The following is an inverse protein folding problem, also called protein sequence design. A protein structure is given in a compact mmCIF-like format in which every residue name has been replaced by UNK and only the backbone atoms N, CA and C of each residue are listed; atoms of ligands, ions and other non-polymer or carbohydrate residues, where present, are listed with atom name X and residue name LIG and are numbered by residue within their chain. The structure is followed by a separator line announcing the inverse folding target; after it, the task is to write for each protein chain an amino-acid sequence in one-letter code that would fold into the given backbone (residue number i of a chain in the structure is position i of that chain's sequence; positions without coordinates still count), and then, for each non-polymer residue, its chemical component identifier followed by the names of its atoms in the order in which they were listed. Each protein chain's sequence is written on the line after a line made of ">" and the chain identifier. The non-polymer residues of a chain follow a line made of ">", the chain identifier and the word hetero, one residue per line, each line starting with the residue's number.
data_IF_462574585618
#
_entry.id   IF_462574585618
#
_cell.length_a   1.000
_cell.length_b   1.000
_cell.length_c   1.000
_cell.angle_alpha   90.00
_cell.angle_beta   90.00
_cell.angle_gamma   90.00
#
_symmetry.space_group_name_H-M   'P 1'
#
loop_
_entity.id
_entity.type
_entity.pdbx_description
1 polymer ?
#
# COMPACT_ATOMS: atom_id res chain seq x y z
N UNK A 1 31.73 22.27 1.52
CA UNK A 1 31.09 21.21 2.54
C UNK A 1 30.05 20.32 1.46
N UNK A 2 30.45 19.35 1.04
CA UNK A 2 29.53 18.74 -0.49
C UNK A 2 28.74 17.80 0.81
N UNK A 3 27.39 18.24 0.58
CA UNK A 3 26.61 17.46 1.04
C UNK A 3 26.16 16.21 -0.07
N UNK A 4 26.65 14.81 0.46
CA UNK A 4 26.41 13.91 -0.68
C UNK A 4 25.16 13.31 -0.96
N UNK A 5 24.65 13.27 -1.95
CA UNK A 5 23.34 12.33 -2.46
C UNK A 5 23.27 11.27 -1.49
N UNK A 6 22.50 11.46 -0.69
CA UNK A 6 22.29 9.93 0.33
C UNK A 6 20.88 9.63 -1.11
N UNK A 7 21.60 8.76 -2.18
CA UNK A 7 20.82 7.72 -2.83
C UNK A 7 19.81 6.93 -1.71
N UNK A 8 18.49 6.90 -1.80
CA UNK A 8 17.27 6.69 -2.02
C UNK A 8 17.18 4.33 -1.34
N UNK A 9 18.42 4.36 -1.01
CA UNK A 9 18.18 2.62 -0.97
C UNK A 9 17.81 1.58 0.28
N UNK A 10 17.01 2.87 0.91
CA UNK A 10 16.69 2.37 2.65
C UNK A 10 15.73 2.41 2.73
N UNK A 11 14.63 3.09 1.79
CA UNK A 11 13.36 3.14 1.62
C UNK A 11 12.39 2.21 0.77
N UNK A 12 13.51 1.63 0.10
CA UNK A 12 12.64 0.54 -0.68
C UNK A 12 11.77 -0.69 -0.50
N UNK A 13 11.83 -0.84 0.65
CA UNK A 13 10.54 -1.90 0.72
C UNK A 13 9.43 -1.73 1.90
N UNK A 14 9.48 -0.20 2.33
CA UNK A 14 7.80 -0.27 2.76
C UNK A 14 7.55 0.59 1.59
N UNK A 15 7.88 1.60 0.69
CA UNK A 15 7.23 1.97 -0.78
C UNK A 15 8.27 1.68 -1.64
N UNK A 16 8.31 0.04 -2.18
CA UNK A 16 9.14 -0.34 -3.08
C UNK A 16 8.79 0.47 -4.57
N UNK A 17 9.03 1.25 -4.50
CA UNK A 17 9.17 1.80 -5.94
C UNK A 17 9.26 3.63 -5.76
N UNK A 18 10.42 3.92 -6.11
CA UNK A 18 10.73 5.25 -6.70
C UNK A 18 11.95 5.16 -7.07
N UNK A 19 11.98 4.92 -8.40
CA UNK A 19 13.35 5.59 -9.00
C UNK A 19 13.98 5.01 -10.64
N UNK A 20 13.37 5.09 -11.33
CA UNK A 20 13.76 5.28 -12.71
C UNK A 20 13.18 4.95 -13.68
N UNK A 21 13.35 5.93 -15.26
CA UNK A 21 13.10 5.83 -16.12
C UNK A 21 11.79 5.35 -17.51
N UNK A 22 12.10 7.15 -17.88
CA UNK A 22 10.85 6.41 -18.98
C UNK A 22 11.29 5.32 -20.16
N UNK A 23 10.20 4.77 -20.47
CA UNK A 23 10.03 4.10 -21.65
C UNK A 23 8.02 4.51 -22.28
N UNK A 24 8.02 4.57 -23.32
CA UNK A 24 6.71 4.98 -23.96
C UNK A 24 6.56 3.29 -24.13
N UNK A 25 5.12 3.12 -23.83
CA UNK A 25 4.77 1.57 -24.34
C UNK A 25 3.17 2.15 -24.21
N UNK A 26 2.94 1.69 -25.61
CA UNK A 26 1.35 2.15 -26.21
C UNK A 26 0.20 1.21 -25.80
N UNK A 27 -1.30 2.09 -25.28
CA UNK A 27 -1.97 1.59 -24.77
C UNK A 27 -3.29 1.16 -25.41
N UNK A 28 -3.57 0.04 -25.35
CA UNK A 28 -4.96 -0.88 -25.92
C UNK A 28 -5.65 -0.19 -25.05
N UNK A 29 -6.81 0.37 -25.21
CA UNK A 29 -7.69 0.65 -24.75
C UNK A 29 -9.10 -0.18 -24.98
N UNK A 30 -9.11 -1.12 -23.72
CA UNK A 30 -10.07 -1.73 -23.86
C UNK A 30 -11.47 -1.55 -23.02
N UNK A 31 -12.61 -1.04 -23.86
CA UNK A 31 -13.46 -0.67 -23.52
C UNK A 31 -14.85 -1.27 -23.00
N UNK A 32 -14.20 -1.11 -21.64
CA UNK A 32 -15.56 -1.79 -20.42
C UNK A 32 -16.90 -1.05 -21.00
N UNK A 33 -17.81 -1.74 -21.35
CA UNK A 33 -19.28 -1.65 -21.66
C UNK A 33 -19.73 -1.29 -20.06
N UNK A 34 -20.38 0.19 -20.24
CA UNK A 34 -21.76 0.53 -19.37
C UNK A 34 -21.95 -0.75 -19.14
N UNK A 35 -22.20 -2.15 -18.50
CA UNK A 35 -23.47 -2.56 -17.98
C UNK A 35 -23.97 -2.09 -16.95
N UNK A 36 -25.65 -2.14 -16.51
CA UNK A 36 -25.99 -1.68 -15.42
C UNK A 36 -26.08 -2.01 -14.04
N UNK A 37 -26.22 -0.53 -13.54
CA UNK A 37 -25.38 -0.47 -11.79
C UNK A 37 -26.62 -0.97 -10.95
N UNK A 38 -26.40 -2.27 -11.22
CA UNK A 38 -27.06 -2.99 -9.77
C UNK A 38 -27.25 -2.21 -8.77
N UNK A 39 -28.32 -2.05 -8.11
CA UNK A 39 -28.68 -1.34 -7.17
C UNK A 39 -28.11 -2.26 -5.40
N UNK A 40 -27.08 -2.91 -5.71
CA UNK A 40 -26.48 -3.46 -4.71
C UNK A 40 -25.07 -3.47 -4.88
N UNK A 41 -24.58 -2.31 -5.36
CA UNK A 41 -23.36 -1.90 -5.65
C UNK A 41 -22.60 -1.14 -4.20
N UNK A 42 -21.59 -1.61 -3.86
CA UNK A 42 -20.84 -1.01 -2.38
C UNK A 42 -20.49 0.19 -2.58
N UNK A 43 -20.41 1.12 -1.18
CA UNK A 43 -19.72 2.35 -1.07
C UNK A 43 -18.77 2.41 -0.52
N UNK A 44 -17.67 3.48 -0.82
CA UNK A 44 -16.37 3.44 0.14
C UNK A 44 -17.06 3.62 1.54
N UNK A 45 -17.64 4.05 2.30
CA UNK A 45 -18.26 4.04 3.46
C UNK A 45 -18.31 2.21 4.05
N UNK A 46 -19.23 1.87 3.13
CA UNK A 46 -19.21 0.59 3.77
C UNK A 46 -18.04 -0.59 3.30
N UNK A 47 -17.60 -0.39 2.30
CA UNK A 47 -16.07 -1.03 2.34
C UNK A 47 -15.34 -0.57 3.70
N UNK A 48 -14.88 0.48 3.70
CA UNK A 48 -14.27 0.77 4.97
C UNK A 48 -15.13 0.41 6.70
N UNK A 49 -16.21 0.47 6.67
CA UNK A 49 -16.90 0.13 7.48
C UNK A 49 -16.44 -1.48 8.01
N UNK A 50 -16.89 -2.16 6.63
CA UNK A 50 -16.40 -3.58 6.64
C UNK A 50 -14.99 -4.46 7.14
N UNK A 51 -13.75 -3.57 6.78
CA UNK A 51 -13.00 -3.73 7.42
C UNK A 51 -12.45 -3.11 8.85
N UNK A 52 -13.07 -1.96 9.42
CA UNK A 52 -13.29 -1.89 10.63
C UNK A 52 -13.77 -2.97 11.54
N UNK A 53 -14.78 -3.61 11.37
CA UNK A 53 -15.40 -4.56 12.00
C UNK A 53 -14.35 -5.91 11.77
N UNK A 54 -14.10 -6.37 10.39
CA UNK A 54 -13.20 -7.72 9.87
C UNK A 54 -11.61 -7.74 10.29
N UNK A 55 -11.30 -6.66 10.99
CA UNK A 55 -10.04 -6.38 11.09
C UNK A 55 -8.93 -7.57 11.74
N UNK A 56 -8.59 -8.09 11.31
CA UNK A 56 -7.33 -9.14 11.77
C UNK A 56 -6.11 -8.63 12.37
N UNK A 57 -5.37 -8.37 13.60
CA UNK A 57 -4.69 -7.70 14.30
C UNK A 57 -3.20 -8.25 13.52
N UNK A 58 -3.38 -9.56 12.78
CA UNK A 58 -2.15 -10.01 12.22
C UNK A 58 -2.34 -11.05 11.01
N UNK A 59 -1.51 -10.74 9.58
CA UNK A 59 -1.84 -11.68 9.01
C UNK A 59 -0.21 -11.90 7.65
N UNK A 60 -0.33 -12.94 7.76
CA UNK A 60 0.78 -12.92 6.64
C UNK A 60 0.44 -12.61 5.16
N UNK A 61 1.65 -12.46 4.40
CA UNK A 61 1.55 -11.48 3.27
C UNK A 61 3.20 -12.57 2.28
N UNK A 62 2.69 -12.15 1.28
CA UNK A 62 3.48 -12.45 0.00
C UNK A 62 3.61 -11.40 -1.15
N UNK A 63 4.35 -10.05 -1.04
CA UNK A 63 4.67 -9.44 -2.15
C UNK A 63 5.66 -9.86 -3.47
N UNK A 64 5.20 -9.05 -4.50
CA UNK A 64 6.01 -9.09 -5.92
C UNK A 64 6.10 -7.73 -6.07
N UNK A 65 6.96 -7.53 -5.98
CA UNK A 65 7.79 -6.11 -6.77
C UNK A 65 8.27 -6.17 -8.13
N UNK A 66 7.57 -5.32 -9.10
CA UNK A 66 8.43 -5.68 -10.51
C UNK A 66 8.69 -3.94 -10.59
N UNK A 67 9.85 -4.23 -11.32
CA UNK A 67 10.54 -2.81 -11.66
C UNK A 67 11.41 -2.93 -12.57
N UNK A 68 11.42 -1.73 -13.58
CA UNK A 68 12.44 -1.64 -15.15
C UNK A 68 13.88 -2.52 -14.49
N UNK A 69 14.26 -2.05 -13.06
CA UNK A 69 15.58 -2.06 -12.92
C UNK A 69 15.93 -3.74 -12.20
N UNK A 70 14.35 -4.51 -12.32
CA UNK A 70 14.73 -5.88 -12.23
C UNK A 70 14.41 -7.13 -13.18
N UNK A 71 15.12 -7.91 -13.69
CA UNK A 71 15.15 -8.73 -14.89
C UNK A 71 13.85 -10.27 -14.00
N UNK A 72 13.71 -10.35 -12.98
CA UNK A 72 12.29 -10.59 -12.27
C UNK A 72 12.20 -10.08 -11.16
N UNK A 73 10.68 -10.50 -10.92
CA UNK A 73 9.97 -9.84 -9.40
C UNK A 73 10.90 -10.00 -8.45
N UNK A 74 11.45 -9.10 -7.78
CA UNK A 74 11.15 -9.08 -6.24
C UNK A 74 10.12 -10.10 -5.00
N UNK A 75 10.13 -11.31 -4.97
CA UNK A 75 9.28 -11.47 -3.96
C UNK A 75 9.87 -11.55 -2.41
N UNK A 76 8.90 -11.06 -1.74
CA UNK A 76 9.20 -11.11 -0.28
C UNK A 76 8.40 -11.81 0.56
N UNK A 77 8.28 -12.37 1.54
CA UNK A 77 7.01 -12.75 2.74
C UNK A 77 6.96 -12.30 3.88
N UNK A 78 6.17 -12.22 4.92
CA UNK A 78 6.16 -12.08 6.33
C UNK A 78 4.68 -11.93 7.05
N UNK A 79 4.56 -10.60 8.00
CA UNK A 79 3.53 -10.36 8.53
C UNK A 79 3.13 -9.29 8.81
N UNK A 80 2.12 -8.69 8.80
CA UNK A 80 1.83 -7.63 8.40
C UNK A 80 0.95 -7.53 10.37
N UNK A 81 1.26 -6.61 10.78
CA UNK A 81 0.50 -6.40 11.73
C UNK A 81 -0.10 -5.08 12.14
N UNK A 82 -1.51 -4.71 12.92
CA UNK A 82 -1.93 -3.86 13.51
C UNK A 82 -2.42 -3.67 14.53
N UNK A 83 -1.67 -2.46 15.17
CA UNK A 83 -1.62 -2.58 16.95
C UNK A 83 -2.35 -1.45 17.21
N UNK A 84 -3.99 -1.26 17.27
CA UNK A 84 -5.00 -0.19 18.03
C UNK A 84 -3.88 1.01 18.45
N UNK A 85 -4.13 2.73 18.49
CA UNK A 85 -5.08 2.98 17.66
C UNK A 85 -4.46 3.21 16.48
N UNK A 86 -3.35 3.01 16.04
CA UNK A 86 -2.78 3.47 14.85
C UNK A 86 -1.06 2.51 14.27
N UNK A 87 -0.62 1.78 15.29
CA UNK A 87 0.19 1.36 14.80
C UNK A 87 0.35 0.35 14.10
N UNK A 88 0.75 0.41 12.56
CA UNK A 88 1.09 -0.76 11.81
C UNK A 88 2.55 -1.27 11.53
N UNK A 89 2.78 -2.65 11.72
CA UNK A 89 3.91 -3.10 11.36
C UNK A 89 3.90 -4.01 10.19
N UNK A 90 5.01 -3.91 9.27
CA UNK A 90 5.23 -4.89 8.54
C UNK A 90 7.29 -5.76 9.18
N UNK A 91 6.93 -6.74 9.24
CA UNK A 91 7.89 -7.46 9.09
C UNK A 91 7.97 -9.06 8.25
N UNK A 92 9.08 -8.11 7.63
CA UNK A 92 9.55 -9.75 6.18
C UNK A 92 10.42 -10.28 6.86
N UNK A 93 10.22 -11.50 6.52
CA UNK A 93 11.48 -12.77 6.92
C UNK A 93 11.87 -13.65 5.75
N UNK A 94 11.32 -13.65 4.80
CA UNK A 94 12.46 -13.83 3.61
C UNK A 94 12.01 -12.73 2.40
N UNK A 95 13.42 -12.71 1.59
CA UNK A 95 14.39 -13.57 1.86
C UNK A 95 15.79 -13.08 2.71
N UNK A 96 14.84 -11.85 3.27
CA UNK A 96 16.21 -11.12 4.71
C UNK A 96 15.23 -10.81 5.89
N UNK A 97 15.31 -11.08 6.75
CA UNK A 97 14.67 -10.08 7.81
C UNK A 97 15.25 -8.52 7.66
N UNK A 98 14.04 -8.03 7.56
CA UNK A 98 13.68 -6.55 7.59
C UNK A 98 12.10 -6.47 8.67
N UNK A 99 12.06 -5.43 9.24
CA UNK A 99 11.32 -5.20 10.31
C UNK A 99 10.37 -3.19 9.87
N UNK A 100 10.10 -2.75 9.40
CA UNK A 100 8.92 -1.64 9.21
C UNK A 100 7.87 -1.31 10.67
N UNK A 101 7.96 -0.37 11.22
CA UNK A 101 7.13 0.01 12.23
C UNK A 101 6.52 1.77 12.02
N UNK A 102 5.37 1.63 11.93
CA UNK A 102 4.57 3.37 11.67
C UNK A 102 3.98 3.43 12.59
N UNK A 103 4.29 4.59 13.40
CA UNK A 103 4.09 4.76 14.82
C UNK A 103 3.32 6.53 14.76
N UNK A 104 2.69 6.35 14.56
CA UNK A 104 2.24 8.52 14.48
C UNK A 104 3.04 8.75 13.62
N UNK A 105 3.78 9.76 13.49
CA UNK A 105 4.19 10.64 12.41
C UNK A 105 5.49 9.99 11.86
N UNK A 106 6.30 8.54 12.58
CA UNK A 106 7.38 8.24 12.48
C UNK A 106 7.27 6.99 11.92
N UNK A 107 8.66 6.84 10.94
CA UNK A 107 8.52 4.98 10.02
C UNK A 107 9.92 4.56 11.09
N UNK A 108 10.21 3.58 11.66
CA UNK A 108 11.72 3.43 12.28
C UNK A 108 11.97 1.67 11.32
N UNK A 109 12.50 1.98 10.41
CA UNK A 109 13.32 0.77 9.70
C UNK A 109 14.03 0.48 10.18
N UNK A 110 14.48 -1.37 10.28
CA UNK A 110 15.19 -2.26 10.90
C UNK A 110 15.57 -3.25 9.89
N UNK A 111 16.90 -3.63 9.66
CA UNK A 111 17.58 -4.41 8.91
C UNK A 111 18.58 -5.52 9.60
N UNK A 112 18.47 -6.63 9.63
CA UNK A 112 19.38 -7.29 10.04
C UNK A 112 20.58 -7.64 9.18
N UNK A 113 20.49 -7.84 7.86
CA UNK A 113 21.11 -7.91 7.02
C UNK A 113 22.40 -6.70 6.90
N UNK A 114 21.48 -5.67 6.56
CA UNK A 114 22.20 -4.01 6.71
C UNK A 114 22.80 -4.09 8.37
N UNK A 115 23.24 -4.61 8.70
CA UNK A 115 22.85 -3.87 10.03
C UNK A 115 22.61 -2.56 10.92
N UNK A 116 21.51 -1.81 9.85
CA UNK A 116 20.87 -0.42 9.92
C UNK A 116 19.38 -0.88 10.93
N UNK A 117 19.46 0.80 11.63
CA UNK A 117 18.30 0.87 12.35
C UNK A 117 17.89 2.21 12.14
N UNK A 118 16.96 2.77 11.35
CA UNK A 118 16.71 4.25 10.84
C UNK A 118 15.49 4.63 11.35
N UNK A 119 15.43 5.65 12.07
CA UNK A 119 14.07 6.85 12.24
C UNK A 119 13.61 7.27 11.74
N UNK A 120 12.87 7.90 10.78
CA UNK A 120 12.25 8.97 9.87
C UNK A 120 11.19 9.90 10.18
N UNK A 121 10.86 10.82 10.28
CA UNK A 121 9.61 11.25 10.22
C UNK A 121 8.79 11.56 9.01
N UNK A 122 7.63 11.55 8.88
CA UNK A 122 6.46 11.65 7.79
C UNK A 122 6.36 13.07 7.30
N UNK A 123 6.75 13.88 8.27
CA UNK A 123 6.78 15.50 7.79
C UNK A 123 8.03 15.82 6.25
N UNK A 124 9.11 14.89 6.75
CA UNK A 124 9.86 15.23 6.04
C UNK A 124 9.94 14.40 4.62
N UNK A 125 8.70 13.88 4.61
CA UNK A 125 8.58 12.71 3.71
C UNK A 125 6.61 12.90 3.33
N UNK A 126 6.29 14.02 2.63
CA UNK A 126 4.82 13.76 2.35
C UNK A 126 4.50 13.39 1.47
N UNK A 127 4.93 12.61 0.51
CA UNK A 127 4.52 11.22 -0.23
C UNK A 127 4.17 10.27 0.48
N UNK A 128 5.49 9.87 1.17
CA UNK A 128 5.15 8.46 2.25
C UNK A 128 4.00 8.68 3.07
N UNK A 129 3.89 9.81 3.87
CA UNK A 129 2.87 10.34 4.86
C UNK A 129 1.52 10.02 4.02
N UNK A 130 1.21 10.39 2.78
CA UNK A 130 0.02 10.16 2.27
C UNK A 130 -0.20 8.87 2.12
N UNK A 131 0.31 8.27 1.51
CA UNK A 131 0.30 6.50 1.48
C UNK A 131 0.17 6.13 3.15
N UNK A 132 0.58 6.43 4.24
CA UNK A 132 0.62 5.79 5.38
C UNK A 132 -1.15 5.96 6.18
N UNK A 133 -2.17 7.37 5.80
CA UNK A 133 -2.71 8.40 5.82
C UNK A 133 -3.46 7.22 5.54
N UNK A 134 -3.56 6.92 3.84
CA UNK A 134 -4.69 5.93 3.47
C UNK A 134 -4.73 4.94 3.87
N UNK A 135 -3.77 3.90 4.06
CA UNK A 135 -4.00 2.75 5.41
C UNK A 135 -4.69 2.90 6.33
N UNK A 136 -4.10 4.13 7.15
CA UNK A 136 -4.69 4.35 8.74
C UNK A 136 -6.21 4.38 8.58
N UNK A 137 -6.45 5.66 7.51
CA UNK A 137 -7.77 6.00 7.04
C UNK A 137 -9.03 4.48 7.22
N UNK A 138 -8.19 3.84 6.40
CA UNK A 138 -8.92 2.50 5.99
C UNK A 138 -9.15 1.28 7.06
N UNK A 139 -7.98 1.38 8.38
CA UNK A 139 -8.11 0.74 9.17
C UNK A 139 -8.47 1.36 10.55
N UNK A 140 -8.91 2.58 10.35
CA UNK A 140 -9.63 2.97 11.92
C UNK A 140 -10.97 3.64 11.44
N UNK A 141 -11.51 3.19 10.09
CA UNK A 141 -12.88 3.67 9.51
C UNK A 141 -12.91 5.10 8.86
N UNK A 142 -11.97 6.00 9.00
CA UNK A 142 -12.22 7.44 8.51
C UNK A 142 -12.37 7.76 7.48
N UNK A 143 -13.20 7.26 7.03
CA UNK A 143 -13.96 7.55 5.26
C UNK A 143 -13.81 9.39 5.28
N UNK A 144 -13.74 10.20 5.43
CA UNK A 144 -13.90 11.60 5.74
C UNK A 144 -12.36 11.77 5.63
N UNK A 145 -11.38 11.24 6.23
CA UNK A 145 -9.77 11.64 5.94
C UNK A 145 -9.45 10.84 4.84
N UNK A 146 -10.17 9.69 4.81
CA UNK A 146 -9.71 9.32 3.09
C UNK A 146 -10.01 9.57 1.96
N UNK A 147 -11.41 10.23 2.22
CA UNK A 147 -11.74 11.21 1.21
C UNK A 147 -11.20 12.42 0.68
N UNK A 148 -10.59 13.03 1.83
CA UNK A 148 -9.34 14.22 1.98
C UNK A 148 -7.88 14.23 1.12
N UNK A 149 -7.79 12.77 1.09
CA UNK A 149 -6.22 12.47 0.79
C UNK A 149 -6.49 11.78 -0.36
N UNK A 150 -7.37 11.53 -0.82
CA UNK A 150 -7.83 10.34 -2.14
C UNK A 150 -9.06 10.39 -2.54
N UNK A 151 -8.89 10.80 -4.00
CA UNK A 151 -10.08 10.27 -4.89
C UNK A 151 -10.26 8.56 -4.63
N UNK A 152 -11.34 8.27 -4.08
CA UNK A 152 -12.35 6.68 -3.58
C UNK A 152 -13.12 6.36 -5.28
N UNK A 153 -12.65 5.27 -5.55
CA UNK A 153 -13.50 4.48 -6.26
C UNK A 153 -14.15 2.89 -6.17
N UNK A 154 -14.50 2.55 -5.79
CA UNK A 154 -15.71 1.27 -5.24
C UNK A 154 -15.95 0.51 -6.31
N UNK A 155 -15.77 -0.84 -6.74
CA UNK A 155 -16.43 -1.71 -7.26
C UNK A 155 -16.80 -2.93 -6.76
N UNK A 156 -17.76 -3.59 -6.79
CA UNK A 156 -18.53 -4.77 -6.68
C UNK A 156 -19.42 -4.91 -5.51
N UNK A 157 -19.73 -5.80 -4.42
CA UNK A 157 -20.08 -5.86 -3.65
C UNK A 157 -19.22 -6.38 -2.12
N UNK A 158 -20.60 -6.81 -1.25
CA UNK A 158 -19.94 -7.70 -0.10
C UNK A 158 -19.16 -8.39 -0.17
N UNK A 159 -19.29 -9.25 -1.43
CA UNK A 159 -18.31 -10.65 -1.28
C UNK A 159 -17.43 -10.86 -2.44
N UNK A 160 -17.57 -9.51 -2.95
CA UNK A 160 -15.81 -9.55 -3.99
C UNK A 160 -16.47 -7.65 -4.13
N UNK A 161 -15.18 -6.91 -3.45
CA UNK A 161 -15.09 -5.78 -4.15
C UNK A 161 -13.76 -5.39 -4.36
N UNK A 162 -13.33 -4.16 -4.91
CA UNK A 162 -12.55 -3.20 -5.14
C UNK A 162 -12.52 -2.01 -4.92
N UNK A 163 -11.58 -1.38 -4.29
CA UNK A 163 -11.17 0.32 -3.66
C UNK A 163 -10.23 0.90 -4.59
N UNK A 164 -9.84 1.55 -5.02
CA UNK A 164 -8.98 2.05 -5.68
C UNK A 164 -9.19 3.46 -5.56
N UNK A 165 -7.71 4.15 -4.68
CA UNK A 165 -7.50 5.23 -4.58
C UNK A 165 -6.45 5.84 -5.22
N UNK A 166 -6.33 7.12 -5.81
CA UNK A 166 -6.40 8.20 -6.28
C UNK A 166 -5.67 9.25 -5.36
N UNK A 167 -4.55 9.97 -4.97
CA UNK A 167 -3.76 10.91 -4.63
C UNK A 167 -4.02 12.13 -5.12
N UNK A 168 -5.12 13.06 -4.02
CA UNK A 168 -5.38 14.54 -4.50
C UNK A 168 -4.14 14.91 -4.41
N UNK A 169 -3.05 15.42 -3.98
CA UNK A 169 -2.07 16.28 -3.54
C UNK A 169 -0.88 15.76 -4.70
N UNK A 170 -0.18 16.70 -4.87
CA UNK A 170 1.12 16.85 -6.14
C UNK A 170 1.95 15.88 -5.36
N UNK A 171 2.44 15.65 -3.54
CA UNK A 171 3.38 14.73 -3.43
C UNK A 171 3.02 13.49 -3.35
N UNK A 172 1.90 12.79 -3.24
CA UNK A 172 0.88 11.92 -3.17
C UNK A 172 1.39 11.32 -4.43
N UNK A 173 1.07 12.07 -5.58
CA UNK A 173 1.16 11.81 -7.42
C UNK A 173 2.56 11.72 -7.42
N UNK A 174 3.55 11.79 -6.85
CA UNK A 174 4.53 12.10 -7.24
C UNK A 174 5.30 10.84 -7.07
N UNK A 175 4.70 10.16 -5.88
CA UNK A 175 4.90 8.51 -5.86
C UNK A 175 4.20 7.37 -6.02
N UNK A 176 2.76 7.91 -5.66
CA UNK A 176 2.12 6.47 -6.43
C UNK A 176 0.73 7.08 -7.46
N UNK A 177 0.64 6.60 -8.25
CA UNK A 177 -0.75 6.68 -9.36
C UNK A 177 -2.00 6.38 -8.87
N UNK A 178 -1.59 4.59 -8.53
CA UNK A 178 -3.22 4.47 -7.18
C UNK A 178 -2.66 3.24 -6.47
N UNK A 179 -3.33 3.11 -5.40
CA UNK A 179 -3.35 2.00 -4.70
C UNK A 179 -4.87 1.42 -4.87
N UNK A 180 -4.79 -0.11 -5.60
CA UNK A 180 -5.61 -0.60 -5.11
C UNK A 180 -6.02 -2.08 -3.92
N UNK A 181 -7.18 -2.24 -3.43
CA UNK A 181 -6.92 -2.70 -2.43
C UNK A 181 -8.25 -3.81 -2.98
N UNK A 182 -8.01 -4.97 -3.10
CA UNK A 182 -9.34 -5.89 -3.36
C UNK A 182 -9.24 -6.80 -1.87
N UNK A 183 -10.99 -7.41 -1.83
CA UNK A 183 -11.02 -8.48 -1.00
C UNK A 183 -12.73 -8.56 -1.18
N UNK A 184 -13.40 -9.35 0.59
CA UNK A 184 -14.67 -9.91 0.38
C UNK A 184 -14.67 -9.71 2.35
N UNK A 185 -16.48 -9.57 2.52
CA UNK A 185 -16.42 -9.64 3.52
C UNK A 185 -15.86 -8.61 4.55
N UNK A 186 -15.48 -7.46 5.01
CA UNK A 186 -14.65 -6.65 5.60
C UNK A 186 -13.25 -7.18 5.11
N UNK A 187 -12.57 -8.06 4.64
CA UNK A 187 -10.88 -8.51 4.33
C UNK A 187 -11.00 -8.59 3.13
N UNK A 188 -9.19 -7.83 3.59
CA UNK A 188 -8.50 -7.18 2.05
C UNK A 188 -8.06 -8.55 2.06
N UNK A 189 -8.03 -8.92 0.42
CA UNK A 189 -6.91 -10.17 0.20
C UNK A 189 -5.89 -9.93 -0.68
N UNK A 190 -6.25 -8.44 -1.32
CA UNK A 190 -4.80 -7.85 -2.04
C UNK A 190 -4.52 -6.69 -1.74
N UNK A 191 -3.08 -6.26 -1.76
CA UNK A 191 -3.03 -4.57 -2.18
C UNK A 191 -2.09 -4.01 -3.06
N UNK A 192 -2.44 -3.43 -4.46
CA UNK A 192 -1.46 -3.20 -5.25
C UNK A 192 -1.23 -1.97 -5.29
N UNK A 193 -0.36 -1.88 -5.71
CA UNK A 193 0.56 -0.03 -5.44
C UNK A 193 1.15 0.04 -7.16
N UNK A 194 0.57 0.75 -7.71
CA UNK A 194 1.63 1.64 -8.95
C UNK A 194 1.72 2.78 -8.93
N UNK A 195 3.28 3.11 -9.27
CA UNK A 195 3.96 4.42 -8.98
C UNK A 195 3.85 4.86 -10.62
N UNK A 196 4.14 6.04 -10.24
CA UNK A 196 4.17 6.89 -11.96
C UNK A 196 4.80 6.72 -13.06
N UNK A 197 6.03 5.65 -12.60
CA UNK A 197 7.29 5.53 -13.22
C UNK A 197 6.65 4.08 -13.97
N UNK A 198 5.41 3.42 -13.89
CA UNK A 198 5.26 2.31 -14.08
C UNK A 198 5.29 1.32 -13.26
N UNK A 199 6.28 1.42 -12.49
CA UNK A 199 6.80 0.14 -11.34
C UNK A 199 5.51 -0.21 -10.25
N UNK A 200 5.31 -1.32 -9.48
CA UNK A 200 4.26 -1.64 -9.32
C UNK A 200 4.83 -2.72 -7.84
N UNK A 201 3.81 -3.10 -6.97
CA UNK A 201 3.83 -3.96 -6.10
C UNK A 201 2.49 -4.60 -6.05
N UNK A 202 2.61 -6.18 -5.77
CA UNK A 202 1.45 -6.71 -5.31
C UNK A 202 1.55 -7.40 -3.69
N UNK A 203 0.58 -7.33 -3.07
CA UNK A 203 0.84 -8.05 -1.87
C UNK A 203 -0.67 -8.87 -1.67
N UNK A 204 -0.36 -10.03 -1.53
CA UNK A 204 -1.55 -11.06 -1.36
C UNK A 204 -1.13 -11.51 0.09
N UNK A 205 -2.78 -11.55 0.39
CA UNK A 205 -3.21 -11.13 2.71
C UNK A 205 -3.39 -13.04 2.01
N UNK A 206 -2.84 -13.21 3.55
CA UNK A 206 -3.32 -15.00 3.54
C UNK A 206 -3.67 -14.93 5.30
N UNK A 207 -4.25 -15.20 5.72
CA UNK A 207 -4.67 -15.92 7.04
C UNK A 207 -3.37 -17.11 7.27
N UNK A 208 -2.70 -15.97 9.19
CA UNK A 208 -2.08 -17.61 8.94
C UNK A 208 -3.20 -18.60 9.78
N UNK A 209 -2.12 -19.67 9.68
CA UNK A 209 -2.73 -20.79 10.63
C UNK A 209 -3.74 -20.31 11.55
N UNK A 210 -4.80 -20.85 11.91
CA UNK A 210 -5.82 -20.55 13.45
C UNK A 210 -4.90 -21.32 14.26
N UNK A 211 -4.24 -20.89 15.49
CA UNK A 211 -3.96 -21.33 16.65
C UNK A 211 -5.12 -21.87 17.28
#
# INVERSE_FOLDING_TARGET
>A
MNFGTIRNSCLLPLCVLLLAGSVTGEAAESSLSHGDRSSNAWTVEQVVASLKEGRETSVSFEEATYSSLLTEPLIVRGVLRFTPPATLEKEVLEPYRERYVIEEDRVTFESERKHVKKTISLEDYPALRSVVEAFRASFTGDVAQLKKVYETTVEGTSREWTLLLRPHDPAGKSMVDYLLLSGSEGRIATIAIRAPDGDRSVMTLRRGPSK
#
